data_IF_413751089255
#
_entry.id   IF_413751089255
#
_cell.length_a   1.000
_cell.length_b   1.000
_cell.length_c   1.000
_cell.angle_alpha   90.00
_cell.angle_beta   90.00
_cell.angle_gamma   90.00
#
_symmetry.space_group_name_H-M   'P 1'
#
loop_
_entity.id
_entity.type
_entity.pdbx_description
1 polymer ?
#
# COMPACT_ATOMS: atom_id res chain seq x y z
N UNK A 1 -2.52 -6.45 12.48
CA UNK A 1 -1.49 -6.73 12.92
C UNK A 1 -0.65 -7.54 12.15
N UNK A 2 -1.25 -8.47 10.91
CA UNK A 2 -0.91 -9.00 10.07
C UNK A 2 0.18 -8.39 8.82
N UNK A 3 -0.31 -7.28 8.81
CA UNK A 3 1.10 -6.28 7.91
C UNK A 3 2.22 -6.28 8.63
N UNK A 4 1.91 -5.58 9.56
CA UNK A 4 3.22 -5.93 10.97
C UNK A 4 4.24 -6.36 10.93
N UNK A 5 3.76 -7.41 11.24
CA UNK A 5 4.74 -8.87 11.26
C UNK A 5 5.18 -9.50 10.11
N UNK A 6 4.68 -9.03 9.00
CA UNK A 6 5.21 -9.66 7.53
C UNK A 6 6.35 -8.47 6.92
N UNK A 7 5.94 -7.14 7.41
CA UNK A 7 6.74 -5.91 7.64
C UNK A 7 8.23 -6.48 8.20
N UNK A 8 8.06 -6.65 10.07
CA UNK A 8 8.85 -7.02 10.52
C UNK A 8 9.73 -8.32 10.28
N UNK A 9 9.36 -9.17 9.78
CA UNK A 9 10.60 -10.49 8.71
C UNK A 9 10.72 -10.10 7.63
N UNK A 10 10.17 -9.38 6.84
CA UNK A 10 10.74 -9.05 5.79
C UNK A 10 9.92 -9.95 4.65
N UNK A 11 8.53 -10.20 4.66
CA UNK A 11 8.26 -10.82 4.25
C UNK A 11 7.37 -10.73 2.57
N UNK A 12 6.02 -10.83 2.94
CA UNK A 12 5.47 -10.78 1.65
C UNK A 12 4.19 -9.39 1.93
N UNK A 13 4.50 -8.03 1.74
CA UNK A 13 4.05 -6.85 1.74
C UNK A 13 4.32 -6.31 0.33
N UNK A 14 3.27 -5.32 0.79
CA UNK A 14 3.98 -3.92 -0.27
C UNK A 14 3.20 -2.74 0.53
N UNK A 15 3.99 -1.77 0.46
CA UNK A 15 3.42 -0.22 0.65
C UNK A 15 3.25 0.79 -0.59
N UNK A 16 3.03 2.09 -0.22
CA UNK A 16 3.03 3.18 -1.38
C UNK A 16 1.84 2.72 -2.52
N UNK A 17 1.45 3.88 -3.08
CA UNK A 17 0.34 3.73 -4.39
C UNK A 17 0.87 3.14 -5.31
N UNK A 18 2.00 3.74 -5.68
CA UNK A 18 3.00 2.60 -6.80
C UNK A 18 2.79 1.42 -7.00
N UNK A 19 3.65 0.67 -5.76
CA UNK A 19 3.70 -0.71 -5.92
C UNK A 19 2.50 -1.41 -5.55
N UNK A 20 1.41 -1.17 -4.85
CA UNK A 20 0.07 -0.85 -4.28
C UNK A 20 -0.50 -1.37 -5.41
N UNK A 21 -0.66 -0.52 -6.60
CA UNK A 21 -1.71 -0.68 -8.41
C UNK A 21 -0.96 -1.68 -9.02
N UNK A 22 0.62 -1.59 -9.19
CA UNK A 22 1.34 -2.92 -9.59
C UNK A 22 0.82 -4.22 -9.23
N UNK A 23 1.34 -4.17 -7.96
CA UNK A 23 0.43 -5.45 -7.50
C UNK A 23 -0.63 -5.95 -7.64
N UNK A 24 -1.65 -4.48 -7.48
CA UNK A 24 -3.02 -5.04 -8.21
C UNK A 24 -3.38 -5.63 -9.76
N UNK A 25 -2.56 -4.93 -10.14
CA UNK A 25 -2.64 -5.27 -11.66
C UNK A 25 -2.13 -6.70 -11.77
N UNK A 26 -0.92 -7.07 -11.20
CA UNK A 26 -0.68 -7.94 -11.48
C UNK A 26 -1.09 -9.24 -10.54
N UNK A 27 -2.09 -8.94 -10.13
CA UNK A 27 -3.10 -9.99 -8.99
C UNK A 27 -2.47 -10.38 -8.18
N UNK A 28 -1.03 -10.09 -7.28
CA UNK A 28 -0.15 -10.43 -6.41
C UNK A 28 -0.73 -10.20 -5.14
N UNK A 29 -1.54 -9.25 -4.68
CA UNK A 29 -2.21 -9.08 -3.46
C UNK A 29 -3.40 -10.20 -2.90
N UNK A 30 -3.17 -10.40 -1.68
CA UNK A 30 -3.93 -11.32 -1.48
C UNK A 30 -4.81 -10.06 0.07
N UNK A 31 -4.07 -9.33 0.17
CA UNK A 31 -5.02 -8.60 1.47
C UNK A 31 -4.39 -7.28 1.11
N UNK A 32 -5.68 -5.87 0.81
CA UNK A 32 -5.27 -4.83 0.12
C UNK A 32 -5.79 -4.18 1.21
N UNK A 33 -5.18 -3.04 2.44
CA UNK A 33 -5.29 -2.16 3.22
C UNK A 33 -5.12 -0.71 2.68
N UNK A 34 -6.06 -0.33 3.25
CA UNK A 34 -6.49 0.88 2.78
C UNK A 34 -7.10 2.02 3.82
N UNK A 35 -6.49 3.02 4.04
CA UNK A 35 -7.50 4.04 5.10
C UNK A 35 -8.49 4.57 4.33
N UNK A 36 -9.40 4.95 5.31
CA UNK A 36 -11.10 5.17 4.97
C UNK A 36 -10.90 6.18 4.24
N UNK A 37 -9.92 7.14 4.87
CA UNK A 37 -9.90 8.36 4.73
C UNK A 37 -8.54 9.76 3.45
N UNK A 38 -7.87 8.45 2.60
CA UNK A 38 -7.24 8.47 1.89
C UNK A 38 -8.02 9.72 0.54
N UNK A 39 -6.74 10.46 0.69
CA UNK A 39 -7.39 11.32 -0.54
C UNK A 39 -6.94 11.40 -1.94
N UNK A 40 -6.18 10.41 -2.14
CA UNK A 40 -5.59 9.63 -3.43
C UNK A 40 -7.04 9.82 -4.55
N UNK A 41 -6.28 10.08 -5.80
CA UNK A 41 -7.68 10.02 -6.49
C UNK A 41 -6.89 8.87 -7.88
N UNK A 42 -7.95 7.93 -8.08
CA UNK A 42 -7.70 7.27 -9.42
C UNK A 42 -8.72 7.53 -10.38
N UNK A 43 -8.01 7.75 -11.83
CA UNK A 43 -8.97 8.58 -12.86
C UNK A 43 -10.31 9.52 -12.65
N UNK A 44 -9.98 10.32 -11.85
CA UNK A 44 -10.68 11.60 -11.40
C UNK A 44 -11.87 11.26 -10.22
N UNK A 45 -11.96 10.20 -9.82
CA UNK A 45 -12.74 9.31 -8.71
C UNK A 45 -11.39 8.85 -7.19
N UNK A 46 -12.28 9.02 -6.21
CA UNK A 46 -11.62 8.81 -5.14
C UNK A 46 -11.73 7.01 -4.81
N UNK A 47 -10.14 7.30 -4.98
CA UNK A 47 -9.84 5.84 -4.58
C UNK A 47 -10.31 4.65 -3.92
N UNK A 48 -10.52 5.10 -2.93
CA UNK A 48 -11.11 4.48 -2.09
C UNK A 48 -12.46 3.82 -2.31
N UNK A 49 -13.14 4.43 -3.06
CA UNK A 49 -14.44 4.68 -3.68
C UNK A 49 -14.01 3.53 -5.12
N UNK A 50 -13.29 3.47 -5.87
CA UNK A 50 -12.98 2.93 -7.07
C UNK A 50 -12.41 1.45 -6.57
N UNK A 51 -11.46 1.20 -5.78
CA UNK A 51 -11.19 0.17 -4.98
C UNK A 51 -12.30 -1.15 -4.45
N UNK A 52 -13.42 -0.03 -3.79
CA UNK A 52 -14.31 -0.72 -3.18
C UNK A 52 -15.59 -1.40 -4.52
N UNK A 53 -15.46 -0.83 -5.72
CA UNK A 53 -15.82 -1.52 -6.48
C UNK A 53 -15.23 -2.48 -6.94
N UNK A 54 -13.89 -2.30 -7.18
CA UNK A 54 -13.19 -3.20 -8.30
C UNK A 54 -12.79 -4.44 -7.43
N UNK A 55 -12.03 -4.22 -6.09
CA UNK A 55 -11.52 -5.01 -5.54
C UNK A 55 -12.02 -6.78 -5.82
N UNK A 56 -13.01 -7.03 -5.82
CA UNK A 56 -13.20 -8.73 -6.10
C UNK A 56 -12.98 -8.98 -7.61
N UNK A 57 -12.89 -8.21 -8.63
CA UNK A 57 -11.80 -8.39 -9.88
C UNK A 57 -10.55 -8.95 -9.97
N UNK A 58 -9.74 -8.27 -8.70
CA UNK A 58 -8.53 -8.77 -8.12
C UNK A 58 -8.22 -9.71 -7.56
N UNK A 59 -9.58 -10.40 -7.05
CA UNK A 59 -9.36 -11.14 -6.08
C UNK A 59 -8.88 -11.12 -4.97
N UNK A 60 -8.48 -9.90 -4.25
CA UNK A 60 -8.28 -9.64 -3.14
C UNK A 60 -9.03 -9.36 -2.01
N UNK A 61 -8.39 -9.44 -0.41
CA UNK A 61 -9.76 -8.69 0.35
C UNK A 61 -9.60 -7.43 0.68
N UNK A 62 -9.73 -7.03 0.46
CA UNK A 62 -10.35 -4.87 1.48
C UNK A 62 -10.44 -4.93 2.47
N UNK A 63 -9.63 -4.14 2.90
CA UNK A 63 -9.87 -3.92 4.52
C UNK A 63 -9.57 -2.20 4.67
N UNK A 64 -10.52 -1.56 5.26
CA UNK A 64 -10.18 -0.72 5.69
C UNK A 64 -9.80 -0.18 6.76
N UNK A 65 -8.59 0.78 7.43
CA UNK A 65 -8.38 0.98 8.45
C UNK A 65 -8.58 2.76 8.77
N UNK A 66 -8.30 3.17 9.87
CA UNK A 66 -8.90 4.12 10.42
C UNK A 66 -7.71 4.30 11.29
N UNK A 67 -7.31 5.91 11.67
CA UNK A 67 -6.03 6.54 12.37
C UNK A 67 -6.58 6.64 13.60
N UNK A 68 -7.63 6.16 14.23
CA UNK A 68 -8.01 5.85 15.69
C UNK A 68 -7.33 4.97 16.94
N UNK A 69 -6.41 4.20 16.09
CA UNK A 69 -5.49 3.01 16.77
C UNK A 69 -3.76 3.38 16.35
N UNK A 70 -3.16 3.47 17.35
CA UNK A 70 -2.22 3.51 17.25
C UNK A 70 -1.19 2.37 15.38
N UNK A 71 -1.75 1.72 15.59
CA UNK A 71 -1.05 0.85 14.38
C UNK A 71 -2.00 1.62 13.11
N UNK A 72 -2.93 2.23 13.39
CA UNK A 72 -3.78 2.93 12.32
C UNK A 72 -2.87 4.43 11.75
N UNK A 73 -2.42 5.16 13.28
CA UNK A 73 -1.71 6.59 13.24
C UNK A 73 -0.61 5.72 12.39
N UNK A 74 0.18 5.33 12.93
CA UNK A 74 1.41 4.69 12.50
C UNK A 74 1.61 3.97 10.93
N UNK A 75 -0.04 3.07 10.34
CA UNK A 75 0.05 2.59 8.64
C UNK A 75 0.25 4.20 8.00
N UNK A 76 -0.83 5.24 8.18
CA UNK A 76 -1.13 6.40 7.70
C UNK A 76 0.28 7.45 8.02
N UNK A 77 1.02 7.26 8.64
CA UNK A 77 2.42 8.48 8.68
C UNK A 77 3.17 7.72 8.56
N UNK A 78 3.32 6.11 8.02
CA UNK A 78 4.92 5.74 7.72
C UNK A 78 4.72 5.04 6.11
N UNK A 79 3.51 4.37 5.83
CA UNK A 79 2.98 4.29 4.87
C UNK A 79 2.53 5.00 3.97
N UNK A 80 1.68 5.90 4.15
CA UNK A 80 1.03 6.72 3.45
C UNK A 80 -0.33 6.51 3.59
N UNK A 81 -1.27 5.55 4.37
CA UNK A 81 -2.55 4.89 4.13
C UNK A 81 -2.64 4.12 3.36
N UNK A 82 -1.59 3.68 2.66
CA UNK A 82 -2.12 2.90 1.52
C UNK A 82 -1.14 1.11 1.73
N UNK A 83 -1.33 0.36 1.36
CA UNK A 83 -0.72 -1.18 1.45
C UNK A 83 -1.17 -2.16 1.54
N UNK A 84 -0.73 -3.36 1.35
CA UNK A 84 -0.93 -5.03 1.51
C UNK A 84 0.05 -5.77 1.26
N UNK A 85 -0.91 -7.05 1.43
CA UNK A 85 -0.31 -7.91 1.83
C UNK A 85 -0.12 -9.13 0.58
N UNK A 86 0.93 -9.61 0.25
CA UNK A 86 1.00 -10.43 -1.14
C UNK A 86 1.41 -11.82 -0.99
N UNK A 87 0.39 -12.38 -1.91
CA UNK A 87 0.33 -14.11 -1.90
C UNK A 87 1.56 -14.57 -1.75
N UNK A 88 3.03 -13.75 -2.35
CA UNK A 88 3.68 -14.46 -2.42
C UNK A 88 4.72 -12.90 -2.38
N UNK A 89 6.03 -13.23 -1.97
CA UNK A 89 7.12 -12.61 -1.98
C UNK A 89 7.27 -12.42 -3.52
N UNK A 90 7.55 -10.59 -3.55
CA UNK A 90 8.28 -10.63 -5.17
C UNK A 90 8.83 -10.26 -4.68
N UNK A 91 10.40 -10.10 -5.64
CA UNK A 91 11.53 -9.73 -5.90
C UNK A 91 11.46 -8.37 -6.46
N UNK A 92 11.88 -7.46 -5.97
CA UNK A 92 12.37 -5.85 -6.82
C UNK A 92 11.47 -5.38 -6.75
N UNK A 93 9.90 -5.25 -6.41
CA UNK A 93 8.80 -4.01 -5.73
C UNK A 93 10.27 -3.24 -5.05
N UNK A 94 10.26 -3.78 -4.16
CA UNK A 94 11.04 -2.58 -2.96
C UNK A 94 12.12 -1.66 -3.43
N UNK A 95 12.99 -2.23 -4.70
CA UNK A 95 14.09 -1.67 -5.38
C UNK A 95 13.55 -0.04 -5.78
N UNK A 96 12.71 -0.38 -6.21
CA UNK A 96 11.75 1.12 -6.91
C UNK A 96 11.37 2.43 -5.96
N UNK A 97 11.66 2.21 -4.63
CA UNK A 97 11.00 2.90 -3.63
C UNK A 97 12.81 3.24 -3.17
N UNK A 98 14.04 3.09 -3.02
CA UNK A 98 15.24 3.60 -2.87
C UNK A 98 15.53 4.43 -3.75
N UNK A 99 15.02 4.80 -5.08
CA UNK A 99 15.25 5.87 -6.05
C UNK A 99 14.80 6.97 -5.63
N UNK A 100 13.61 8.05 -4.67
CA UNK A 100 13.39 8.64 -4.69
C UNK A 100 13.59 9.19 -3.14
N UNK A 101 14.97 9.38 -2.94
CA UNK A 101 15.74 9.87 -1.95
C UNK A 101 17.04 11.02 -2.44
N UNK A 102 16.61 11.42 -3.30
CA UNK A 102 17.58 13.01 -3.62
C UNK A 102 16.97 14.14 -2.80
N UNK A 103 17.51 14.00 -1.84
CA UNK A 103 17.63 15.36 -1.37
C UNK A 103 18.17 16.02 -1.85
N UNK A 104 17.04 17.13 -2.98
CA UNK A 104 17.79 18.01 -3.60
C UNK A 104 18.19 18.99 -3.13
N UNK A 105 18.34 18.87 -1.54
CA UNK A 105 19.11 20.26 -0.84
C UNK A 105 20.85 19.62 -0.58
N UNK A 106 21.57 18.56 -1.33
CA UNK A 106 22.95 18.82 -0.71
C UNK A 106 23.37 18.54 -2.51
N UNK A 107 23.43 19.82 -3.39
CA UNK A 107 24.27 20.38 -4.19
C UNK A 107 25.10 21.34 -4.79
N UNK A 108 25.75 21.52 -3.53
CA UNK A 108 27.08 22.82 -3.94
C UNK A 108 26.18 24.14 -2.88
#
# INVERSE_FOLDING_TARGET
KRFFEEMALDGKYCYSIKDTIQCLESGCIETLIVWENLADKKDEEDFVDWISENYKEFGCELIFVTDKSAEGTQFVEAFGGIGGILRYKVEGINDFSDYESIDDNEIF
#
